data_IF_784122469341
#
_entry.id   IF_784122469341
#
_cell.length_a   1.000
_cell.length_b   1.000
_cell.length_c   1.000
_cell.angle_alpha   90.00
_cell.angle_beta   90.00
_cell.angle_gamma   90.00
#
_symmetry.space_group_name_H-M   'P 1'
#
loop_
_entity.id
_entity.type
_entity.pdbx_description
1 polymer ?
#
# COMPACT_ATOMS: atom_id res chain seq x y z
N UNK A 1 32.30 -42.31 50.37
CA UNK A 1 31.84 -43.55 49.69
C UNK A 1 30.73 -43.58 48.93
N UNK A 2 30.55 -43.94 47.57
CA UNK A 2 29.41 -44.08 46.91
C UNK A 2 29.38 -43.22 45.69
N UNK A 3 30.36 -44.32 44.78
CA UNK A 3 30.07 -43.95 43.30
C UNK A 3 28.83 -44.97 42.67
N UNK A 4 28.04 -44.69 41.84
CA UNK A 4 27.65 -45.35 40.82
C UNK A 4 26.76 -44.42 39.63
N UNK A 5 26.14 -45.29 38.72
CA UNK A 5 27.54 -44.96 37.58
C UNK A 5 27.09 -44.60 36.16
N UNK A 6 27.78 -44.11 35.22
CA UNK A 6 27.50 -43.65 33.76
C UNK A 6 26.92 -44.52 33.00
N UNK A 7 26.06 -43.80 32.25
CA UNK A 7 25.53 -44.75 31.30
C UNK A 7 25.83 -44.01 30.10
N UNK A 8 26.61 -44.80 28.72
CA UNK A 8 27.01 -44.21 27.68
C UNK A 8 26.13 -45.12 27.06
N UNK A 9 24.97 -44.15 26.42
CA UNK A 9 24.86 -45.24 24.81
C UNK A 9 24.87 -44.48 23.74
N UNK A 10 25.78 -44.81 23.10
CA UNK A 10 26.48 -45.22 21.71
C UNK A 10 25.47 -45.12 21.20
N UNK A 11 24.49 -44.67 19.98
CA UNK A 11 24.42 -44.81 18.69
C UNK A 11 24.27 -44.25 17.24
N UNK A 12 24.75 -45.39 16.70
CA UNK A 12 25.53 -45.02 15.46
C UNK A 12 24.98 -44.09 14.44
N UNK A 13 25.90 -43.45 13.79
CA UNK A 13 25.58 -43.00 12.09
C UNK A 13 24.85 -43.90 11.22
N UNK A 14 23.81 -43.20 10.53
CA UNK A 14 23.29 -44.00 9.35
C UNK A 14 23.29 -42.69 8.51
N UNK A 15 24.81 -42.35 7.59
CA UNK A 15 25.12 -41.30 6.30
C UNK A 15 24.25 -42.30 5.48
N UNK A 16 22.81 -41.60 4.45
CA UNK A 16 22.82 -42.44 3.31
C UNK A 16 22.41 -41.31 2.36
N UNK A 17 23.13 -41.81 1.71
CA UNK A 17 23.72 -40.67 0.46
C UNK A 17 22.84 -39.74 -0.34
N UNK A 18 23.34 -38.47 -1.44
CA UNK A 18 22.52 -37.66 -1.96
C UNK A 18 22.73 -38.08 -3.27
N UNK A 19 20.91 -38.58 -3.52
CA UNK A 19 20.78 -38.96 -5.14
C UNK A 19 20.81 -37.73 -6.16
N UNK A 20 21.41 -37.85 -6.97
CA UNK A 20 21.77 -37.01 -7.85
C UNK A 20 20.47 -37.07 -9.05
N UNK A 21 19.95 -35.99 -8.59
CA UNK A 21 18.37 -35.57 -9.95
C UNK A 21 19.27 -35.02 -10.89
N UNK A 22 19.15 -35.95 -12.08
CA UNK A 22 19.72 -35.51 -13.52
C UNK A 22 19.06 -35.32 -14.16
N UNK A 23 19.22 -33.69 -14.73
CA UNK A 23 18.24 -33.36 -15.88
C UNK A 23 17.30 -33.64 -16.80
N UNK A 24 15.92 -33.12 -16.76
CA UNK A 24 15.51 -33.31 -17.64
C UNK A 24 14.85 -32.07 -18.24
N UNK A 25 15.49 -31.56 -19.28
CA UNK A 25 15.08 -30.55 -20.31
C UNK A 25 13.76 -31.02 -21.04
N UNK A 26 12.61 -30.99 -20.48
CA UNK A 26 11.55 -31.27 -21.28
C UNK A 26 11.01 -30.14 -21.69
N UNK A 27 11.05 -29.66 -23.32
CA UNK A 27 10.27 -28.78 -23.66
C UNK A 27 9.39 -28.24 -23.30
N UNK A 28 8.74 -27.20 -22.80
CA UNK A 28 6.98 -26.22 -23.03
C UNK A 28 6.99 -26.50 -24.25
N UNK A 29 6.29 -26.96 -24.55
CA UNK A 29 4.92 -26.69 -25.75
C UNK A 29 4.97 -25.30 -25.40
N UNK A 30 5.15 -24.72 -26.81
CA UNK A 30 4.28 -23.86 -26.95
C UNK A 30 2.70 -23.85 -27.14
N UNK A 31 2.26 -23.02 -26.18
CA UNK A 31 0.77 -23.41 -25.89
C UNK A 31 0.32 -22.35 -27.17
N UNK A 32 -0.39 -22.49 -27.47
CA UNK A 32 -1.18 -21.45 -28.77
C UNK A 32 -2.19 -20.89 -28.13
N UNK A 33 -2.61 -19.91 -27.99
CA UNK A 33 -3.71 -19.46 -27.43
C UNK A 33 -4.89 -19.61 -28.42
N UNK A 34 -6.20 -20.09 -27.08
CA UNK A 34 -7.34 -20.16 -28.04
C UNK A 34 -8.03 -19.28 -28.98
N UNK A 35 -8.30 -19.55 -29.67
CA UNK A 35 -8.97 -18.40 -30.84
C UNK A 35 -10.05 -17.96 -29.73
N UNK A 36 -10.16 -16.61 -30.02
CA UNK A 36 -11.18 -15.54 -29.73
C UNK A 36 -12.16 -15.86 -30.10
N UNK A 37 -13.22 -16.17 -30.09
CA UNK A 37 -14.68 -16.28 -30.68
C UNK A 37 -15.61 -15.83 -30.34
N UNK A 38 -15.40 -14.64 -31.71
CA UNK A 38 -15.83 -13.46 -31.71
C UNK A 38 -17.66 -13.58 -32.22
N UNK A 39 -18.33 -13.63 -30.74
CA UNK A 39 -19.62 -13.75 -30.93
C UNK A 39 -20.20 -13.34 -29.97
N UNK A 40 -20.61 -12.62 -28.55
CA UNK A 40 -21.33 -11.99 -28.00
C UNK A 40 -21.94 -10.68 -28.43
N UNK A 41 -22.81 -9.87 -28.97
CA UNK A 41 -23.23 -8.78 -29.49
C UNK A 41 -23.98 -7.85 -28.23
N UNK A 42 -22.74 -7.21 -27.82
CA UNK A 42 -23.41 -6.51 -27.10
C UNK A 42 -24.52 -5.21 -27.85
N UNK A 43 -25.62 -5.50 -27.12
CA UNK A 43 -26.97 -4.42 -27.27
C UNK A 43 -26.61 -3.04 -26.91
N UNK A 44 -26.05 -2.23 -27.67
CA UNK A 44 -25.99 -0.84 -27.23
C UNK A 44 -27.40 -0.63 -27.01
N UNK A 45 -27.59 0.19 -25.46
CA UNK A 45 -29.07 1.24 -25.61
C UNK A 45 -28.49 2.51 -25.75
N UNK A 46 -29.52 3.39 -26.47
CA UNK A 46 -29.19 4.45 -26.90
C UNK A 46 -29.26 5.65 -25.36
N UNK A 47 -28.07 6.14 -24.91
CA UNK A 47 -28.27 6.94 -23.43
C UNK A 47 -28.51 8.65 -24.72
N UNK A 48 -29.63 8.88 -24.62
CA UNK A 48 -30.16 9.80 -24.70
C UNK A 48 -29.24 11.28 -24.09
N UNK A 49 -28.70 12.27 -24.96
CA UNK A 49 -28.02 13.45 -24.93
C UNK A 49 -29.23 14.28 -24.25
N UNK A 50 -28.84 14.61 -23.47
CA UNK A 50 -29.49 16.02 -22.85
C UNK A 50 -28.72 17.26 -22.02
N UNK A 51 -28.99 18.39 -22.20
CA UNK A 51 -28.67 19.55 -21.58
C UNK A 51 -26.86 19.38 -20.42
N UNK A 52 -26.32 20.41 -21.51
CA UNK A 52 -26.21 21.70 -21.18
C UNK A 52 -25.76 22.37 -19.85
N UNK A 53 -24.11 22.00 -19.37
CA UNK A 53 -24.03 23.01 -18.35
C UNK A 53 -22.36 23.68 -19.38
N UNK A 54 -22.73 25.41 -18.86
CA UNK A 54 -22.04 26.06 -19.09
C UNK A 54 -20.75 25.73 -19.08
N UNK A 55 -20.18 25.63 -20.45
CA UNK A 55 -18.66 26.65 -20.19
C UNK A 55 -18.50 27.60 -20.24
N UNK A 56 -17.78 28.03 -18.36
CA UNK A 56 -17.85 29.36 -18.08
C UNK A 56 -16.14 29.26 -18.77
N UNK A 57 -16.07 30.06 -19.93
CA UNK A 57 -14.71 30.92 -20.28
C UNK A 57 -14.22 31.52 -19.09
N UNK A 58 -13.20 30.94 -18.25
CA UNK A 58 -12.51 31.84 -17.49
C UNK A 58 -11.05 32.60 -18.76
N UNK A 59 -11.23 33.94 -18.47
CA UNK A 59 -10.43 34.89 -19.36
C UNK A 59 -9.08 34.14 -19.29
N UNK A 60 -8.53 33.69 -19.89
CA UNK A 60 -6.26 33.71 -20.07
C UNK A 60 -6.03 34.83 -19.80
N UNK A 61 -5.40 35.43 -18.52
CA UNK A 61 -5.15 36.19 -18.03
C UNK A 61 -3.62 36.10 -18.60
N UNK A 62 -3.06 36.72 -19.67
CA UNK A 62 -1.14 36.17 -20.01
C UNK A 62 -0.60 37.49 -19.05
N UNK A 63 -0.13 36.92 -17.63
CA UNK A 63 0.49 36.95 -17.10
C UNK A 63 2.31 36.33 -17.52
N UNK A 64 2.61 37.30 -18.77
CA UNK A 64 3.89 37.24 -18.66
C UNK A 64 4.65 37.61 -17.52
N UNK A 65 4.92 37.18 -16.66
CA UNK A 65 6.18 37.12 -15.64
C UNK A 65 6.87 35.71 -15.15
N UNK A 66 7.82 36.18 -16.43
CA UNK A 66 9.14 35.91 -16.56
C UNK A 66 9.83 35.86 -14.72
N UNK A 67 9.53 34.54 -14.01
CA UNK A 67 10.88 34.35 -13.01
C UNK A 67 10.19 32.69 -12.53
N UNK A 68 10.44 31.54 -13.22
CA UNK A 68 10.42 30.49 -12.25
C UNK A 68 11.63 29.73 -13.12
N UNK A 69 12.70 30.17 -12.90
CA UNK A 69 13.80 29.29 -12.46
C UNK A 69 14.53 30.40 -11.32
N UNK A 70 13.92 29.70 -10.38
CA UNK A 70 13.97 29.75 -9.12
C UNK A 70 14.21 28.42 -8.22
N UNK A 71 14.89 27.53 -9.11
CA UNK A 71 15.58 26.07 -8.45
C UNK A 71 16.73 26.88 -7.38
N UNK A 72 16.53 26.72 -5.75
CA UNK A 72 17.09 27.17 -5.17
C UNK A 72 18.78 26.67 -5.47
N UNK A 73 19.42 27.24 -6.16
CA UNK A 73 21.01 27.50 -6.01
C UNK A 73 21.32 27.60 -4.72
N UNK A 74 21.83 27.13 -3.77
CA UNK A 74 22.29 27.39 -2.80
C UNK A 74 23.75 28.45 -3.59
N UNK A 75 23.29 29.58 -3.11
CA UNK A 75 24.25 30.22 -3.31
C UNK A 75 25.12 30.25 -2.78
N UNK A 76 26.04 30.22 -2.56
CA UNK A 76 27.28 29.89 -1.41
C UNK A 76 27.69 31.71 -1.03
N UNK A 77 27.21 32.14 -0.07
CA UNK A 77 27.17 33.78 0.35
C UNK A 77 29.35 33.39 0.11
N UNK A 78 29.60 34.58 -0.75
CA UNK A 78 31.22 34.68 -0.48
C UNK A 78 31.61 34.67 0.98
N UNK A 79 32.34 34.47 1.25
CA UNK A 79 33.13 34.46 2.66
C UNK A 79 33.50 35.66 2.40
N UNK A 80 32.89 36.02 3.97
CA UNK A 80 33.86 37.18 4.31
C UNK A 80 35.38 37.15 5.14
N UNK A 81 36.17 37.73 4.44
CA UNK A 81 37.33 37.19 5.05
C UNK A 81 37.39 37.40 6.79
N UNK A 82 37.96 36.10 7.30
CA UNK A 82 38.58 36.18 8.44
C UNK A 82 37.71 35.59 9.73
N UNK A 83 36.67 34.19 9.71
CA UNK A 83 36.59 33.24 10.59
C UNK A 83 35.84 32.11 10.10
N UNK A 84 36.31 31.22 9.57
CA UNK A 84 35.33 30.10 9.24
C UNK A 84 34.96 29.38 10.62
N UNK A 85 33.71 30.12 10.97
CA UNK A 85 32.57 29.49 11.55
C UNK A 85 32.25 28.43 11.01
N UNK A 86 33.01 27.17 11.43
CA UNK A 86 32.33 25.61 10.54
C UNK A 86 30.76 25.75 10.45
N UNK A 87 30.23 25.82 9.72
CA UNK A 87 29.09 26.09 8.83
C UNK A 87 28.62 24.31 9.67
N UNK A 88 27.76 24.24 10.12
CA UNK A 88 27.11 23.01 11.01
C UNK A 88 25.81 22.54 9.74
N UNK A 89 26.77 21.61 8.60
CA UNK A 89 26.34 20.70 7.55
C UNK A 89 25.73 19.78 7.82
N UNK A 90 24.51 19.28 7.24
CA UNK A 90 23.92 17.72 7.42
C UNK A 90 23.89 16.91 5.79
N UNK A 91 24.60 15.70 6.49
CA UNK A 91 24.51 14.83 5.34
C UNK A 91 23.80 13.65 5.96
N UNK A 92 23.81 12.68 5.22
CA UNK A 92 23.08 11.46 4.92
C UNK A 92 24.07 10.29 4.75
N UNK A 93 24.34 9.30 5.50
CA UNK A 93 25.19 8.60 5.19
C UNK A 93 25.03 7.43 4.15
N UNK A 94 24.19 6.43 4.98
CA UNK A 94 23.95 5.11 4.17
C UNK A 94 22.29 5.27 4.13
N UNK A 95 21.75 4.30 3.23
CA UNK A 95 19.91 3.87 3.82
C UNK A 95 19.78 2.36 3.88
N UNK A 96 19.02 1.87 4.16
CA UNK A 96 19.09 0.69 4.43
C UNK A 96 17.46 0.07 4.08
N UNK A 97 16.90 -0.67 3.58
CA UNK A 97 15.94 -1.25 2.77
C UNK A 97 15.59 -3.02 3.02
N UNK A 98 14.03 -2.49 3.88
CA UNK A 98 13.55 -3.51 4.23
C UNK A 98 12.13 -3.45 3.80
N UNK A 99 12.23 -5.18 3.40
CA UNK A 99 11.11 -6.09 2.19
C UNK A 99 10.41 -6.43 3.29
N UNK A 100 8.96 -6.41 3.57
CA UNK A 100 8.41 -7.38 3.89
C UNK A 100 7.33 -8.10 3.23
N UNK A 101 6.99 -9.56 3.65
CA UNK A 101 6.16 -10.02 2.66
C UNK A 101 4.67 -9.52 2.78
N UNK A 102 3.96 -9.19 1.58
CA UNK A 102 2.32 -9.56 1.43
C UNK A 102 1.75 -10.52 1.92
N UNK A 103 0.50 -9.87 2.71
CA UNK A 103 -0.11 -10.81 3.55
C UNK A 103 -1.74 -10.12 2.75
N UNK A 104 -2.80 -11.67 3.65
CA UNK A 104 -3.80 -10.67 3.78
C UNK A 104 -4.48 -9.76 5.01
N UNK A 105 -5.04 -9.07 4.67
CA UNK A 105 -4.81 -7.55 5.78
C UNK A 105 -6.43 -8.22 6.32
N UNK A 106 -6.70 -6.82 7.22
CA UNK A 106 -7.75 -7.08 8.34
C UNK A 106 -8.64 -5.19 7.81
N UNK A 107 -8.30 -4.65 6.84
CA UNK A 107 -8.83 -3.40 6.35
C UNK A 107 -10.35 -3.24 5.71
N UNK A 108 -11.43 -2.39 6.64
CA UNK A 108 -12.50 -2.83 6.55
C UNK A 108 -13.25 -1.72 4.73
N UNK A 109 -11.85 -0.91 4.62
CA UNK A 109 -12.29 0.39 3.21
C UNK A 109 -12.04 -0.59 2.24
N UNK A 110 -12.22 -1.74 1.80
CA UNK A 110 -11.53 -2.29 0.82
C UNK A 110 -12.87 -2.38 0.31
N UNK A 111 -13.13 -1.90 -0.54
CA UNK A 111 -14.37 -1.90 -1.91
C UNK A 111 -14.64 -3.06 -2.59
N UNK A 112 -13.69 -3.92 -3.20
CA UNK A 112 -13.73 -5.43 -3.59
C UNK A 112 -12.22 -5.89 -3.35
N UNK A 113 -12.14 -7.67 -3.67
CA UNK A 113 -11.65 -8.22 -3.17
C UNK A 113 -11.13 -7.90 -1.15
N UNK A 114 -9.66 -9.38 -0.80
CA UNK A 114 -9.19 -9.23 -0.11
C UNK A 114 -8.04 -8.20 0.57
N UNK A 115 -7.94 -7.28 1.69
CA UNK A 115 -7.04 -6.15 1.91
C UNK A 115 -6.13 -6.58 1.90
N UNK A 116 -4.96 -6.20 1.59
CA UNK A 116 -3.58 -6.53 1.86
C UNK A 116 -2.77 -5.41 3.14
N UNK A 117 -1.98 -6.51 3.61
CA UNK A 117 -0.78 -6.04 4.60
C UNK A 117 0.56 -6.42 4.34
N UNK A 118 1.14 -6.02 5.26
CA UNK A 118 2.36 -6.19 5.41
C UNK A 118 2.87 -7.48 6.26
N UNK A 119 3.77 -8.18 6.21
CA UNK A 119 4.19 -9.56 7.46
C UNK A 119 5.02 -8.77 8.36
N UNK A 120 5.51 -9.63 9.50
CA UNK A 120 6.09 -8.87 10.13
C UNK A 120 7.57 -9.48 10.04
N UNK A 121 7.71 -10.83 9.08
CA UNK A 121 9.38 -10.88 8.67
C UNK A 121 9.64 -9.89 7.63
N UNK A 122 10.74 -9.92 7.44
CA UNK A 122 11.38 -8.91 6.52
C UNK A 122 12.81 -9.76 5.95
N UNK A 123 12.91 -9.52 4.98
CA UNK A 123 14.40 -9.37 4.36
C UNK A 123 15.05 -7.90 4.39
N UNK A 124 16.53 -7.68 5.01
CA UNK A 124 17.02 -6.67 4.44
C UNK A 124 17.80 -6.67 3.73
N UNK A 125 17.47 -5.41 2.65
CA UNK A 125 19.50 -5.40 1.47
C UNK A 125 20.38 -4.55 1.90
N UNK A 126 21.93 -4.81 1.94
CA UNK A 126 23.01 -4.48 2.10
C UNK A 126 22.49 -2.80 2.18
N UNK A 127 23.24 -2.27 3.05
CA UNK A 127 23.42 -0.83 3.32
C UNK A 127 24.13 -0.42 2.26
N UNK A 128 23.51 0.74 1.25
CA UNK A 128 24.12 1.55 0.72
C UNK A 128 24.03 3.08 0.43
N UNK A 129 25.58 3.65 0.23
CA UNK A 129 25.23 5.04 0.31
C UNK A 129 24.44 5.61 0.01
N UNK A 130 23.92 7.19 -0.04
CA UNK A 130 23.22 7.75 -0.66
C UNK A 130 23.35 8.03 -2.12
N UNK A 131 24.53 8.60 -2.00
CA UNK A 131 24.66 8.92 -3.65
C UNK A 131 24.75 7.83 -4.25
N UNK A 132 25.03 6.24 -4.12
CA UNK A 132 24.74 5.80 -5.07
C UNK A 132 23.23 5.30 -5.16
N UNK A 133 22.47 5.17 -4.74
CA UNK A 133 21.23 5.25 -4.47
C UNK A 133 20.18 6.34 -5.24
N UNK A 134 20.76 7.03 -4.95
CA UNK A 134 20.48 8.16 -6.10
C UNK A 134 21.03 8.26 -7.87
N UNK A 135 21.78 7.69 -7.59
CA UNK A 135 22.43 7.83 -9.03
C UNK A 135 21.92 6.82 -9.70
N UNK A 136 21.53 5.49 -9.03
CA UNK A 136 20.80 4.47 -9.71
C UNK A 136 18.91 4.20 -9.31
N UNK A 137 18.58 4.97 -8.65
CA UNK A 137 17.06 5.20 -8.41
C UNK A 137 16.34 5.18 -10.12
N UNK A 138 14.84 4.09 -9.91
CA UNK A 138 14.19 4.55 -10.96
C UNK A 138 13.44 5.85 -10.97
N UNK A 139 12.90 6.26 -12.15
CA UNK A 139 12.11 7.82 -12.16
C UNK A 139 11.19 7.14 -10.84
N UNK A 140 10.36 8.58 -10.17
CA UNK A 140 9.32 8.55 -9.41
C UNK A 140 8.35 8.41 -9.78
N UNK A 141 7.80 6.86 -9.44
CA UNK A 141 6.33 6.64 -9.77
C UNK A 141 5.15 7.61 -10.07
N UNK A 142 4.56 7.40 -10.91
CA UNK A 142 3.21 8.45 -10.84
C UNK A 142 2.05 7.70 -9.98
N UNK A 143 0.87 9.00 -9.38
CA UNK A 143 0.13 8.54 -8.39
C UNK A 143 -0.62 7.18 -9.35
N UNK A 144 -0.67 6.83 -10.51
CA UNK A 144 -1.60 5.88 -10.75
C UNK A 144 -0.96 3.85 -10.71
N UNK A 145 0.37 4.42 -10.83
CA UNK A 145 1.49 3.37 -10.16
C UNK A 145 1.31 2.98 -8.66
N UNK A 146 1.46 3.78 -7.95
CA UNK A 146 1.18 3.86 -6.54
C UNK A 146 -0.40 3.47 -6.09
N UNK A 147 -1.13 3.14 -7.16
CA UNK A 147 -2.67 2.15 -7.01
C UNK A 147 -2.39 1.06 -7.28
N UNK A 148 -3.00 -0.01 -6.52
CA UNK A 148 -2.98 -1.81 -6.45
C UNK A 148 -4.64 -1.56 -6.98
N UNK A 149 -4.74 -2.57 -8.18
CA UNK A 149 -5.83 -3.07 -8.71
C UNK A 149 -6.60 -4.33 -7.56
N UNK A 150 -7.35 -4.88 -7.69
CA UNK A 150 -8.08 -5.75 -7.23
C UNK A 150 -7.43 -7.01 -7.28
N UNK A 151 -7.46 -7.13 -9.24
CA UNK A 151 -6.24 -8.24 -9.93
C UNK A 151 -5.14 -8.46 -9.52
N UNK A 152 -4.74 -7.30 -9.19
CA UNK A 152 -3.13 -7.08 -9.00
C UNK A 152 -2.96 -7.40 -7.12
N UNK A 153 -3.76 -7.10 -6.33
CA UNK A 153 -3.58 -7.53 -5.10
C UNK A 153 -4.05 -9.35 -5.33
N UNK A 154 -4.86 -10.10 -5.67
CA UNK A 154 -5.24 -11.36 -6.15
C UNK A 154 -3.95 -11.77 -6.71
N UNK A 155 -3.02 -10.93 -7.63
CA UNK A 155 -2.00 -11.92 -7.91
C UNK A 155 -0.25 -11.89 -7.27
N UNK A 156 -0.69 -11.26 -5.55
CA UNK A 156 0.01 -10.73 -4.80
C UNK A 156 -0.23 -12.06 -4.14
N UNK A 157 -1.17 -12.57 -3.75
CA UNK A 157 -1.54 -13.49 -3.26
C UNK A 157 -2.11 -15.26 -3.78
N UNK A 158 -1.04 -15.17 -4.67
CA UNK A 158 -1.26 -16.23 -5.87
C UNK A 158 -0.75 -17.40 -4.89
N UNK A 159 -0.51 -17.22 -3.75
CA UNK A 159 0.33 -18.12 -2.44
C UNK A 159 -0.80 -18.55 -1.57
N UNK A 160 -1.36 -17.61 -1.57
CA UNK A 160 -2.94 -18.12 -0.66
C UNK A 160 -3.82 -19.15 -1.55
N UNK A 161 -4.44 -20.12 -0.33
CA UNK A 161 -5.43 -20.79 -1.20
C UNK A 161 -6.72 -19.90 -1.30
N UNK A 162 -7.90 -19.83 -2.38
CA UNK A 162 -8.39 -19.61 -2.45
C UNK A 162 -9.54 -19.68 -1.66
N UNK A 163 -10.03 -20.60 -0.74
CA UNK A 163 -10.82 -20.65 -0.12
C UNK A 163 -10.79 -19.64 1.79
N UNK A 164 -9.20 -19.31 1.71
CA UNK A 164 -9.18 -18.90 2.66
C UNK A 164 -9.13 -17.26 1.99
N UNK A 165 -8.93 -16.40 0.85
CA UNK A 165 -9.64 -15.24 0.14
C UNK A 165 -10.56 -15.37 0.26
N UNK A 166 -12.08 -16.27 -0.04
CA UNK A 166 -13.30 -16.06 -0.06
C UNK A 166 -13.62 -16.39 1.44
N UNK A 167 -12.79 -16.68 2.17
CA UNK A 167 -13.35 -16.91 4.03
C UNK A 167 -13.08 -14.81 4.18
N UNK A 168 -12.07 -14.22 3.95
CA UNK A 168 -11.57 -12.86 4.52
C UNK A 168 -12.31 -12.23 3.93
N UNK A 169 -12.63 -12.16 2.43
CA UNK A 169 -14.09 -11.21 1.55
C UNK A 169 -14.88 -11.50 2.15
N UNK A 170 -15.79 -12.83 3.02
CA UNK A 170 -16.70 -13.12 3.85
C UNK A 170 -16.66 -12.27 5.21
N UNK A 171 -15.57 -11.81 5.35
CA UNK A 171 -15.65 -11.55 7.06
C UNK A 171 -16.04 -9.96 6.42
N UNK A 172 -14.87 -9.50 5.65
CA UNK A 172 -14.60 -7.72 5.40
C UNK A 172 -16.08 -8.16 4.99
N UNK A 173 -16.92 -8.23 4.51
CA UNK A 173 -18.61 -7.65 3.88
C UNK A 173 -19.41 -8.19 5.12
N UNK A 174 -19.23 -9.05 6.16
CA UNK A 174 -19.53 -8.91 7.37
C UNK A 174 -19.62 -7.48 8.42
N UNK A 175 -18.41 -7.33 8.32
CA UNK A 175 -17.83 -5.95 9.11
C UNK A 175 -18.17 -4.59 8.39
N UNK A 176 -18.25 -4.49 7.32
CA UNK A 176 -18.55 -3.50 6.49
C UNK A 176 -20.21 -3.38 7.20
N UNK A 177 -20.91 -4.36 7.09
CA UNK A 177 -22.38 -4.90 7.15
C UNK A 177 -22.63 -4.08 8.62
N UNK A 178 -21.68 -4.73 9.58
CA UNK A 178 -22.03 -4.15 10.98
C UNK A 178 -21.57 -2.36 11.43
N UNK A 179 -20.37 -2.36 10.75
CA UNK A 179 -20.11 -1.01 10.41
C UNK A 179 -21.11 -0.01 10.21
N UNK A 180 -21.80 -0.18 9.03
CA UNK A 180 -22.81 0.59 8.68
C UNK A 180 -23.85 0.70 9.60
N UNK A 181 -24.31 -0.38 10.21
CA UNK A 181 -25.90 -0.26 11.16
C UNK A 181 -24.89 0.77 12.33
N UNK A 182 -23.87 0.44 13.02
CA UNK A 182 -23.04 1.63 13.69
C UNK A 182 -22.99 2.86 13.49
N UNK A 183 -22.60 3.14 12.59
CA UNK A 183 -22.57 4.48 11.72
C UNK A 183 -23.93 5.07 11.82
N UNK A 184 -25.17 3.96 11.75
CA UNK A 184 -26.27 4.71 11.59
C UNK A 184 -26.83 5.10 12.95
N UNK A 185 -26.79 4.48 13.90
CA UNK A 185 -26.83 4.33 14.86
C UNK A 185 -26.66 5.63 15.89
N UNK A 186 -25.01 5.71 16.03
CA UNK A 186 -24.27 6.38 16.47
C UNK A 186 -24.75 8.06 15.82
N UNK A 187 -25.09 8.26 14.42
CA UNK A 187 -25.48 9.12 13.91
C UNK A 187 -26.33 9.87 13.79
N UNK A 188 -27.42 9.05 14.43
CA UNK A 188 -29.11 9.05 14.74
C UNK A 188 -29.31 9.58 16.11
N UNK A 189 -28.63 9.11 17.09
CA UNK A 189 -27.80 9.33 18.71
C UNK A 189 -27.67 10.66 18.74
N UNK A 190 -26.81 10.90 17.72
CA UNK A 190 -25.81 12.54 18.26
C UNK A 190 -26.92 13.60 17.48
N UNK A 191 -27.78 13.23 16.83
CA UNK A 191 -28.66 14.52 16.42
C UNK A 191 -29.93 14.62 16.97
N UNK A 192 -29.83 13.74 17.98
CA UNK A 192 -30.91 13.51 19.28
C UNK A 192 -30.63 14.75 20.31
N UNK A 193 -29.65 14.84 20.51
CA UNK A 193 -29.68 15.34 21.88
C UNK A 193 -29.25 16.80 22.03
N UNK A 194 -29.18 17.86 20.69
CA UNK A 194 -29.67 19.52 20.65
C UNK A 194 -30.82 19.71 20.90
N UNK A 195 -31.62 18.56 21.60
CA UNK A 195 -33.53 19.32 21.84
C UNK A 195 -33.37 20.28 22.94
N UNK A 196 -32.35 21.26 23.29
CA UNK A 196 -32.64 22.20 24.51
C UNK A 196 -33.95 23.00 24.82
N UNK A 197 -34.57 22.14 25.71
CA UNK A 197 -35.59 22.44 26.35
C UNK A 197 -35.67 23.66 26.30
N UNK A 198 -36.28 25.18 25.79
CA UNK A 198 -36.83 26.56 26.02
C UNK A 198 -37.62 26.44 27.83
N UNK A 199 -36.20 26.76 28.26
CA UNK A 199 -36.77 27.35 29.72
C UNK A 199 -37.63 28.37 29.82
N UNK A 200 -39.08 28.22 29.26
CA UNK A 200 -39.99 29.00 30.16
C UNK A 200 -40.32 29.50 31.36
N UNK A 201 -40.34 30.71 32.16
CA UNK A 201 -40.78 30.68 32.87
C UNK A 201 -40.32 31.10 34.27
N UNK A 202 -39.17 32.05 34.01
CA UNK A 202 -38.89 32.83 35.73
C UNK A 202 -39.67 33.13 36.73
N UNK A 203 -39.75 33.14 38.08
CA UNK A 203 -40.76 33.37 38.74
C UNK A 203 -40.94 35.17 38.57
N UNK A 204 -42.06 35.82 38.23
CA UNK A 204 -41.78 37.15 38.39
C UNK A 204 -42.22 37.17 40.39
N UNK A 205 -41.03 38.31 40.92
CA UNK A 205 -41.33 38.70 42.41
C UNK A 205 -42.05 39.85 42.10
N UNK A 206 -43.44 39.69 43.38
CA UNK A 206 -44.03 40.60 44.05
C UNK A 206 -43.69 41.31 44.84
#
# INVERSE_FOLDING_TARGET
MGGSPVITESSSMVVSSPLHVTTSLQERLVKTPPAFDSRAGVHVTDHKSDDGRGFFETPLSDDSNNDRDTVLLFRPSKPRDGSFVDAKHVAFGSISTRCYDVVMGDHPCCSMGCPLALGWEYSQDPSVSVDVYEASRSPRRSKADLKTTWEQRRNMLSDVSDGEVKRAERKLHRERSCQRKVRSRVSAAFFQMDGIPEETSGPQCI
#
